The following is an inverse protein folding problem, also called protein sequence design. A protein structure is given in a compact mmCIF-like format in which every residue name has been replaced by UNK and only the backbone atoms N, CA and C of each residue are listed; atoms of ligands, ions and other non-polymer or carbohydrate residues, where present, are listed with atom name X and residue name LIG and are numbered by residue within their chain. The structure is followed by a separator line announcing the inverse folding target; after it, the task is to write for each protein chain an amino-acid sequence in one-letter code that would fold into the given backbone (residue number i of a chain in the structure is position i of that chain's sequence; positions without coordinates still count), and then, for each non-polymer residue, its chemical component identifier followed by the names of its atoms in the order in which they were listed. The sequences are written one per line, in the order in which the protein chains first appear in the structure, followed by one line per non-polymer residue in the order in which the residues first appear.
data_IF_516311676150
#
_entry.id   IF_516311676150
#
_cell.length_a   1.000
_cell.length_b   1.000
_cell.length_c   1.000
_cell.angle_alpha   90.00
_cell.angle_beta   90.00
_cell.angle_gamma   90.00
#
_symmetry.space_group_name_H-M   'P 1'
#
loop_
_entity.id
_entity.type
_entity.pdbx_description
1 polymer ?
#
# COMPACT_ATOMS: atom_id res chain seq x y z
N UNK A 1 -57.23 -56.12 -6.26
CA UNK A 1 -56.24 -54.65 -5.93
C UNK A 1 -54.84 -54.89 -6.30
N UNK A 2 -54.77 -53.29 -7.60
CA UNK A 2 -53.42 -53.22 -8.02
C UNK A 2 -52.75 -52.24 -7.73
N UNK A 3 -51.44 -52.41 -7.04
CA UNK A 3 -50.69 -51.25 -6.81
C UNK A 3 -49.82 -50.84 -7.47
N UNK A 4 -49.95 -49.70 -7.45
CA UNK A 4 -48.97 -48.63 -8.55
C UNK A 4 -47.86 -48.38 -7.73
N UNK A 5 -46.55 -48.57 -8.39
CA UNK A 5 -45.33 -48.16 -8.19
C UNK A 5 -44.98 -46.88 -8.56
N UNK A 6 -44.87 -46.30 -8.17
CA UNK A 6 -44.15 -44.57 -8.43
C UNK A 6 -42.58 -45.06 -8.28
N UNK A 7 -42.29 -44.35 -10.05
CA UNK A 7 -40.89 -44.27 -9.95
C UNK A 7 -40.31 -42.65 -9.61
N UNK A 8 -39.62 -42.16 -9.29
CA UNK A 8 -38.88 -41.42 -8.61
C UNK A 8 -37.73 -40.88 -9.61
N UNK A 9 -37.70 -39.90 -10.50
CA UNK A 9 -36.94 -39.49 -10.85
C UNK A 9 -36.24 -38.40 -10.50
N UNK A 10 -34.90 -38.37 -10.02
CA UNK A 10 -33.84 -37.47 -9.46
C UNK A 10 -33.40 -36.79 -11.10
N UNK A 11 -33.56 -35.10 -10.75
CA UNK A 11 -32.91 -34.48 -11.83
C UNK A 11 -32.02 -33.61 -10.74
N UNK A 12 -30.62 -33.90 -11.29
CA UNK A 12 -29.59 -33.18 -11.22
C UNK A 12 -29.05 -32.15 -11.49
N UNK A 13 -29.20 -30.79 -10.80
CA UNK A 13 -29.11 -29.51 -11.47
C UNK A 13 -27.29 -29.16 -11.40
N UNK A 14 -26.91 -29.47 -12.57
CA UNK A 14 -25.54 -28.83 -12.93
C UNK A 14 -25.58 -27.04 -12.80
N UNK A 15 -24.66 -26.24 -12.13
CA UNK A 15 -24.93 -25.29 -11.48
C UNK A 15 -23.43 -24.90 -12.15
N UNK A 16 -23.65 -23.55 -13.07
CA UNK A 16 -22.25 -23.11 -13.94
C UNK A 16 -20.84 -22.18 -13.09
N UNK A 17 -19.96 -23.00 -13.20
CA UNK A 17 -18.87 -22.07 -12.12
C UNK A 17 -18.37 -20.88 -13.05
N UNK A 18 -18.93 -19.65 -12.60
CA UNK A 18 -18.37 -18.52 -12.99
C UNK A 18 -16.80 -18.07 -12.27
N UNK A 19 -15.75 -18.24 -13.15
CA UNK A 19 -14.76 -17.97 -12.68
C UNK A 19 -14.82 -16.51 -12.39
N UNK A 20 -14.55 -15.84 -11.36
CA UNK A 20 -14.46 -14.35 -11.01
C UNK A 20 -12.88 -14.38 -11.33
N UNK A 21 -12.15 -12.84 -12.66
CA UNK A 21 -11.41 -12.88 -12.45
C UNK A 21 -10.78 -12.57 -10.69
N UNK A 22 -9.05 -12.85 -10.92
CA UNK A 22 -8.30 -13.02 -9.82
C UNK A 22 -7.82 -11.58 -9.75
N UNK A 23 -7.99 -10.30 -9.15
CA UNK A 23 -6.77 -9.30 -8.82
C UNK A 23 -6.08 -9.53 -8.11
N UNK A 24 -4.60 -9.66 -8.66
CA UNK A 24 -3.27 -10.12 -8.09
C UNK A 24 -3.08 -8.82 -6.89
N UNK A 25 -2.56 -9.38 -6.41
CA UNK A 25 -2.29 -8.97 -4.53
C UNK A 25 -1.42 -7.51 -4.90
N UNK A 26 -1.84 -6.83 -4.31
CA UNK A 26 -1.00 -5.32 -3.82
C UNK A 26 -2.04 -4.85 -2.93
N UNK A 27 -1.41 -4.23 -1.60
CA UNK A 27 -1.79 -4.09 -0.20
C UNK A 27 -3.09 -3.49 -0.54
N UNK A 28 -4.19 -4.23 -0.40
CA UNK A 28 -5.98 -4.07 -0.49
C UNK A 28 -6.29 -3.72 1.51
N UNK A 29 -5.64 -2.21 1.77
CA UNK A 29 -5.95 -2.27 3.18
C UNK A 29 -7.17 -0.47 3.57
N UNK A 30 -8.44 -0.94 3.16
CA UNK A 30 -9.57 -0.16 3.75
C UNK A 30 -9.46 -0.06 5.34
N UNK A 31 -8.12 0.64 5.48
CA UNK A 31 -8.20 0.96 7.07
C UNK A 31 -9.35 1.68 7.74
N UNK A 32 -9.54 2.13 8.80
CA UNK A 32 -10.46 2.65 9.58
C UNK A 32 -10.90 4.51 9.23
N UNK A 33 -9.73 5.18 8.92
CA UNK A 33 -10.08 5.81 8.09
C UNK A 33 -11.02 6.09 7.17
N UNK A 34 -10.50 5.37 5.97
CA UNK A 34 -11.46 5.35 4.84
C UNK A 34 -12.76 4.72 4.81
N UNK A 35 -12.60 3.63 5.93
CA UNK A 35 -13.90 3.08 5.91
C UNK A 35 -14.74 3.71 6.83
N UNK A 36 -14.84 4.20 7.65
CA UNK A 36 -15.31 4.89 8.89
C UNK A 36 -15.60 6.33 9.34
N UNK A 37 -15.03 7.13 8.21
CA UNK A 37 -14.57 8.40 8.67
C UNK A 37 -15.17 8.82 7.12
N UNK A 38 -16.17 10.33 7.11
CA UNK A 38 -16.12 11.26 6.24
C UNK A 38 -15.12 11.74 5.30
N UNK A 39 -15.39 12.46 3.88
CA UNK A 39 -13.90 12.98 3.64
C UNK A 39 -13.70 13.87 4.69
N UNK A 40 -12.46 14.69 4.56
CA UNK A 40 -11.44 15.74 5.40
C UNK A 40 -11.51 15.16 6.77
N UNK A 41 -11.80 14.22 7.26
CA UNK A 41 -12.01 13.21 9.07
C UNK A 41 -11.00 12.12 8.67
N UNK A 42 -10.52 11.81 9.84
CA UNK A 42 -9.55 10.80 9.96
C UNK A 42 -9.91 10.21 11.20
N UNK A 43 -9.53 8.81 10.94
CA UNK A 43 -9.90 8.29 12.71
C UNK A 43 -8.64 8.48 14.20
N UNK A 44 -9.45 8.82 14.89
CA UNK A 44 -8.24 9.31 15.99
C UNK A 44 -8.37 7.49 16.53
N UNK A 45 -7.21 7.03 17.11
CA UNK A 45 -7.28 5.78 17.71
C UNK A 45 -7.72 5.40 18.99
N UNK A 46 -7.12 7.13 19.77
CA UNK A 46 -6.57 7.13 21.19
C UNK A 46 -8.55 7.63 21.58
N UNK A 47 -9.01 8.29 20.94
CA UNK A 47 -10.51 8.95 21.08
C UNK A 47 -11.41 7.41 20.57
N UNK A 48 -11.24 6.94 19.78
CA UNK A 48 -11.98 5.58 18.47
C UNK A 48 -13.09 6.65 18.35
N UNK A 49 -12.75 7.68 17.46
CA UNK A 49 -13.41 8.28 16.45
C UNK A 49 -13.09 9.14 15.66
N UNK A 50 -14.11 9.56 14.52
CA UNK A 50 -13.29 10.31 13.28
C UNK A 50 -13.42 12.07 14.26
N UNK A 51 -11.92 12.79 13.51
CA UNK A 51 -11.65 13.79 13.88
C UNK A 51 -11.57 15.07 12.62
N UNK A 52 -11.37 15.95 12.60
CA UNK A 52 -10.72 16.57 11.88
C UNK A 52 -9.26 17.03 11.95
N UNK A 53 -8.22 16.27 10.98
CA UNK A 53 -6.67 16.32 11.57
C UNK A 53 -6.57 17.86 11.10
N UNK A 54 -5.98 18.07 12.53
CA UNK A 54 -5.01 19.54 12.86
C UNK A 54 -3.87 19.42 13.81
N UNK A 55 -3.20 19.86 13.75
CA UNK A 55 -1.72 19.87 13.91
C UNK A 55 -2.03 19.56 15.57
N UNK A 56 -1.07 18.68 16.45
CA UNK A 56 -1.38 19.33 17.87
C UNK A 56 -2.55 18.11 18.19
N UNK A 57 -3.44 17.70 17.28
CA UNK A 57 -4.35 17.12 18.28
C UNK A 57 -4.22 15.59 17.79
N UNK A 58 -3.91 15.00 16.71
CA UNK A 58 -3.50 13.46 16.65
C UNK A 58 -2.00 13.50 17.04
N UNK A 59 -2.06 11.74 17.36
CA UNK A 59 -0.93 11.38 17.69
C UNK A 59 -0.23 11.16 16.63
N UNK A 60 0.91 10.85 16.48
CA UNK A 60 2.06 10.71 15.37
C UNK A 60 1.61 9.72 14.50
N UNK A 61 0.90 8.25 15.82
CA UNK A 61 0.69 6.79 15.25
C UNK A 61 -0.85 6.91 14.23
N UNK A 62 -1.70 7.79 15.17
CA UNK A 62 -2.84 8.40 14.38
C UNK A 62 -2.45 9.05 13.26
N UNK A 63 -2.08 9.79 13.01
CA UNK A 63 -1.58 10.49 11.83
C UNK A 63 -0.85 8.95 11.00
N UNK A 64 0.14 8.75 10.82
CA UNK A 64 0.79 7.77 10.52
C UNK A 64 -0.35 6.58 9.59
N UNK A 65 -1.27 5.94 10.90
CA UNK A 65 -2.19 5.06 10.35
C UNK A 65 -3.55 5.78 9.40
N UNK A 66 -3.79 6.92 9.72
CA UNK A 66 -4.77 7.66 8.93
C UNK A 66 -3.79 7.89 7.61
N UNK A 67 -2.84 8.62 7.75
CA UNK A 67 -2.31 8.57 6.02
C UNK A 67 -1.66 7.65 5.33
N UNK A 68 -1.41 6.52 5.89
CA UNK A 68 -1.21 5.09 5.17
C UNK A 68 -2.52 4.55 4.82
N UNK A 69 -3.94 4.55 5.41
CA UNK A 69 -4.88 4.33 4.81
C UNK A 69 -5.23 5.62 3.66
N UNK A 70 -5.41 6.48 3.97
CA UNK A 70 -5.54 7.88 2.80
C UNK A 70 -4.81 7.28 1.61
N UNK A 71 -3.71 6.81 1.49
CA UNK A 71 -2.48 6.72 0.49
C UNK A 71 -2.68 5.61 -0.26
N UNK A 72 -3.19 3.92 0.72
CA UNK A 72 -3.87 2.95 -0.17
C UNK A 72 -4.93 3.03 -0.70
N UNK A 73 -5.94 4.63 -0.33
CA UNK A 73 -7.05 4.37 -1.02
C UNK A 73 -7.28 5.24 -2.20
N UNK A 74 -5.62 5.43 -2.75
CA UNK A 74 -5.57 6.46 -3.43
C UNK A 74 -5.51 8.37 -3.13
N UNK A 75 -6.14 8.58 -2.14
CA UNK A 75 -6.40 9.93 -1.74
C UNK A 75 -4.96 10.77 -1.42
N UNK A 76 -4.28 10.67 -2.22
CA UNK A 76 -3.29 11.02 -1.85
C UNK A 76 -2.50 12.63 -1.18
N UNK A 77 -3.10 13.31 -2.29
CA UNK A 77 -3.12 14.96 -1.52
C UNK A 77 -3.84 14.92 -0.01
N UNK A 78 -4.69 14.07 0.02
CA UNK A 78 -5.46 13.76 1.80
C UNK A 78 -4.15 13.51 2.59
N UNK A 79 -3.56 11.79 1.95
CA UNK A 79 -2.55 11.54 2.78
C UNK A 79 -1.30 12.47 3.14
N UNK A 80 -0.98 13.07 2.53
CA UNK A 80 0.03 13.96 2.39
C UNK A 80 -0.25 15.35 3.58
N UNK A 81 -1.57 16.26 3.26
CA UNK A 81 -2.08 16.97 4.31
C UNK A 81 -1.92 16.76 5.66
N UNK A 82 -2.91 15.06 5.91
CA UNK A 82 -2.68 14.23 7.34
C UNK A 82 -1.01 14.03 7.33
N UNK A 83 -0.44 13.87 6.86
CA UNK A 83 1.19 12.89 7.63
C UNK A 83 2.40 14.25 7.54
N UNK A 84 1.97 15.67 7.02
CA UNK A 84 2.38 16.93 7.33
C UNK A 84 2.25 17.17 8.83
N UNK A 85 0.89 16.74 9.44
CA UNK A 85 0.35 17.51 10.77
C UNK A 85 1.39 16.87 11.99
N UNK A 86 2.38 15.69 11.69
CA UNK A 86 3.04 14.98 12.43
C UNK A 86 3.85 15.55 13.67
N UNK A 87 3.78 15.53 14.01
CA UNK A 87 4.80 16.15 15.25
C UNK A 87 6.44 15.51 15.11
N UNK A 88 6.76 13.97 14.72
CA UNK A 88 7.80 13.81 14.90
C UNK A 88 8.29 13.91 13.45
N UNK A 89 8.50 14.95 12.84
CA UNK A 89 8.86 15.36 11.30
C UNK A 89 10.19 13.53 10.92
N UNK A 90 10.66 13.15 11.70
CA UNK A 90 11.69 11.96 11.72
C UNK A 90 11.14 10.34 11.91
N UNK A 91 9.99 10.56 11.38
CA UNK A 91 9.33 8.91 11.83
C UNK A 91 9.60 8.36 10.42
N UNK A 92 10.31 7.04 10.09
CA UNK A 92 10.85 6.92 8.96
C UNK A 92 8.89 6.35 8.30
N UNK A 93 8.56 6.33 9.03
CA UNK A 93 6.95 5.72 8.85
C UNK A 93 6.37 6.62 8.03
N UNK A 94 6.40 8.03 8.41
CA UNK A 94 5.56 8.61 7.66
C UNK A 94 6.32 9.34 6.94
N UNK A 95 7.65 9.65 6.85
CA UNK A 95 8.33 9.95 5.78
C UNK A 95 7.97 8.84 4.53
N UNK A 96 7.93 7.53 4.41
CA UNK A 96 7.81 6.54 3.78
C UNK A 96 6.34 6.97 2.74
N UNK A 97 5.31 7.14 3.73
CA UNK A 97 4.24 7.37 3.23
C UNK A 97 3.90 8.66 2.55
N UNK A 98 4.58 9.48 2.92
CA UNK A 98 4.48 11.19 2.11
C UNK A 98 5.45 10.80 0.78
N UNK A 99 6.51 10.03 0.82
CA UNK A 99 7.43 9.39 -0.65
C UNK A 99 6.50 8.79 -1.46
N UNK A 100 5.44 7.91 -0.98
CA UNK A 100 4.29 6.89 -1.52
C UNK A 100 3.62 7.81 -2.57
N UNK A 101 3.23 9.09 -1.20
CA UNK A 101 1.79 10.08 -1.71
C UNK A 101 2.20 11.07 -2.80
N UNK A 102 3.72 11.17 -2.89
CA UNK A 102 4.07 11.96 -3.62
C UNK A 102 4.60 11.70 -5.03
N UNK A 103 5.39 10.77 -4.96
CA UNK A 103 4.99 9.41 -6.17
C UNK A 103 4.08 9.30 -6.82
N UNK A 104 3.15 9.09 -6.43
CA UNK A 104 1.86 8.23 -6.68
C UNK A 104 0.85 9.55 -7.34
N UNK A 105 0.92 10.77 -6.53
CA UNK A 105 0.00 11.94 -7.32
C UNK A 105 1.07 12.89 -8.48
N UNK A 106 2.47 12.12 -8.72
CA UNK A 106 3.00 12.50 -10.44
C UNK A 106 4.26 13.79 -9.09
N UNK A 107 4.54 13.85 -8.11
CA UNK A 107 5.34 14.39 -7.94
C UNK A 107 7.09 13.10 -7.25
N UNK A 108 7.19 12.50 -8.50
CA UNK A 108 7.97 11.56 -8.21
C UNK A 108 9.70 11.83 -7.58
N UNK A 109 9.98 12.77 -8.03
CA UNK A 109 11.27 13.70 -7.55
C UNK A 109 11.32 14.25 -5.86
N UNK A 110 9.99 14.46 -5.54
CA UNK A 110 9.78 14.85 -4.17
C UNK A 110 9.76 13.85 -3.35
N UNK A 111 8.42 12.09 -4.01
CA UNK A 111 8.90 11.13 -3.04
C UNK A 111 10.63 10.42 -3.21
N UNK A 112 10.85 10.65 -4.31
CA UNK A 112 12.54 10.50 -3.80
C UNK A 112 12.99 10.62 -2.80
N UNK A 113 12.55 12.05 -2.54
CA UNK A 113 13.92 12.18 -1.63
C UNK A 113 13.87 12.18 0.33
N UNK A 114 11.72 11.76 0.05
CA UNK A 114 10.96 11.50 1.52
C UNK A 114 11.59 10.24 1.74
N UNK A 115 11.60 9.51 0.47
CA UNK A 115 12.80 7.82 0.50
C UNK A 115 13.64 7.62 1.18
N UNK A 116 14.39 8.81 0.56
CA UNK A 116 16.44 8.58 0.52
C UNK A 116 16.16 9.10 2.26
N UNK A 117 15.61 10.78 2.73
CA UNK A 117 15.37 11.06 3.90
C UNK A 117 14.89 9.20 5.40
N UNK A 118 14.03 9.00 4.58
CA UNK A 118 13.45 7.38 5.67
C UNK A 118 14.91 6.42 5.39
N UNK A 119 15.37 6.21 4.21
CA UNK A 119 16.31 5.26 4.63
C UNK A 119 17.96 5.79 5.34
N UNK A 120 18.09 7.59 5.35
CA UNK A 120 19.03 7.69 6.38
C UNK A 120 18.81 7.48 7.78
N UNK A 121 17.82 7.38 8.19
CA UNK A 121 17.16 7.04 9.73
C UNK A 121 16.67 5.55 10.12
N UNK A 122 16.58 4.78 9.17
CA UNK A 122 16.26 3.27 9.03
C UNK A 122 17.01 2.76 7.82
N UNK A 123 18.45 2.21 7.72
CA UNK A 123 18.68 2.06 6.49
C UNK A 123 18.22 0.52 6.20
N UNK A 124 17.53 -0.21 7.69
CA UNK A 124 17.25 -1.63 7.12
C UNK A 124 15.96 -1.25 6.56
N UNK A 125 14.61 -0.55 6.28
CA UNK A 125 13.85 -0.30 6.20
C UNK A 125 13.43 -0.98 4.25
N UNK A 126 13.23 -2.14 4.62
CA UNK A 126 12.49 -2.83 3.25
C UNK A 126 11.93 -2.46 2.06
N UNK A 127 10.75 -2.22 2.68
CA UNK A 127 9.46 -1.76 1.99
C UNK A 127 9.83 -0.33 1.95
N UNK A 128 10.72 0.82 2.30
CA UNK A 128 11.20 1.77 1.81
C UNK A 128 12.00 1.49 0.33
N UNK A 129 12.54 0.75 0.87
CA UNK A 129 13.84 0.31 -0.77
C UNK A 129 12.92 -0.12 -1.72
N UNK A 130 12.22 -0.87 -1.60
CA UNK A 130 11.03 -1.59 -2.57
C UNK A 130 10.86 0.09 -3.29
N UNK A 131 9.87 0.58 -2.17
CA UNK A 131 9.47 1.99 -3.25
C UNK A 131 10.33 2.77 -3.78
N UNK A 132 11.28 3.06 -3.13
CA UNK A 132 12.21 4.20 -3.78
C UNK A 132 12.94 3.30 -5.30
N UNK A 133 13.01 1.96 -5.40
CA UNK A 133 13.54 1.55 -6.33
C UNK A 133 12.21 1.33 -7.60
N UNK A 134 10.94 1.35 -7.06
CA UNK A 134 9.78 1.53 -8.15
C UNK A 134 9.88 3.08 -8.72
N UNK A 135 10.32 3.69 -7.55
CA UNK A 135 10.83 5.36 -7.99
C UNK A 135 11.68 5.74 -9.09
N UNK A 136 12.59 5.14 -8.44
CA UNK A 136 13.63 5.25 -9.95
C UNK A 136 12.88 4.44 -11.53
N UNK A 137 12.71 3.63 -11.46
CA UNK A 137 12.08 3.08 -12.57
C UNK A 137 11.17 4.05 -13.12
N UNK A 138 9.74 4.94 -12.27
CA UNK A 138 9.41 5.88 -13.08
C UNK A 138 9.92 6.86 -13.51
N UNK A 139 10.91 6.94 -13.47
CA UNK A 139 12.14 8.45 -14.04
C UNK A 139 12.97 7.54 -14.79
N UNK A 140 13.20 6.15 -15.26
CA UNK A 140 13.66 5.89 -16.04
C UNK A 140 15.09 5.73 -15.61
N UNK A 141 15.49 5.32 -14.08
CA UNK A 141 16.52 4.83 -13.41
C UNK A 141 16.56 3.54 -13.16
N UNK A 142 16.82 2.55 -14.33
CA UNK A 142 17.14 1.43 -14.14
C UNK A 142 18.58 0.83 -12.75
N UNK A 143 19.00 1.95 -13.42
CA UNK A 143 20.51 1.75 -12.09
C UNK A 143 20.20 1.75 -10.83
N UNK A 144 19.47 3.17 -10.36
CA UNK A 144 18.69 3.10 -9.30
C UNK A 144 17.83 1.91 -8.51
N UNK A 145 16.86 1.78 -9.64
CA UNK A 145 16.32 0.54 -9.15
C UNK A 145 16.75 -0.98 -8.69
N UNK A 146 17.84 -0.92 -9.72
CA UNK A 146 18.93 -2.47 -9.45
C UNK A 146 19.36 -2.18 -7.94
N UNK A 147 20.08 -1.25 -7.95
CA UNK A 147 20.84 -0.80 -6.67
C UNK A 147 20.04 -1.24 -5.65
N UNK A 148 18.44 -0.83 -4.97
CA UNK A 148 17.94 -0.53 -4.15
C UNK A 148 17.99 -2.19 -4.36
N UNK A 149 17.54 -3.28 -5.17
CA UNK A 149 17.01 -4.56 -5.43
C UNK A 149 18.41 -5.50 -4.37
N UNK A 150 19.56 -4.72 -4.90
CA UNK A 150 20.63 -5.28 -4.33
C UNK A 150 20.91 -5.23 -2.28
N UNK A 151 20.53 -3.99 -2.86
CA UNK A 151 20.47 -3.60 -1.04
C UNK A 151 19.16 -4.67 -0.44
N UNK A 152 18.43 -4.65 -0.91
CA UNK A 152 17.25 -5.38 0.14
C UNK A 152 17.78 -7.05 -0.13
N UNK A 153 18.23 -7.67 -1.21
CA UNK A 153 18.61 -9.10 -0.92
C UNK A 153 19.29 -9.16 -0.17
N UNK A 154 20.75 -8.05 0.26
CA UNK A 154 21.41 -7.86 1.19
C UNK A 154 21.10 -8.02 2.60
N UNK A 155 19.64 -7.65 2.68
CA UNK A 155 19.15 -7.62 4.00
C UNK A 155 18.66 -8.45 4.48
N UNK A 156 17.44 -9.51 3.31
CA UNK A 156 16.34 -10.37 3.58
C UNK A 156 16.55 -11.25 2.51
N UNK A 157 17.38 -11.31 1.65
CA UNK A 157 17.69 -12.22 0.59
C UNK A 157 16.83 -12.52 -0.65
N UNK A 158 16.66 -13.49 -1.62
CA UNK A 158 15.95 -13.31 -2.54
C UNK A 158 13.98 -13.65 -2.32
N UNK A 159 13.78 -14.26 -1.04
CA UNK A 159 12.74 -14.87 -0.48
C UNK A 159 11.65 -14.12 0.08
N UNK A 160 12.11 -12.38 0.29
CA UNK A 160 11.11 -11.63 0.51
C UNK A 160 10.18 -11.05 -0.61
N UNK A 161 9.30 -10.36 0.74
CA UNK A 161 8.21 -9.59 -0.35
C UNK A 161 8.81 -8.69 -1.25
N UNK A 162 9.88 -8.25 -0.42
CA UNK A 162 10.11 -6.74 -1.09
C UNK A 162 11.20 -7.01 -1.96
N UNK A 163 12.13 -7.56 -2.42
CA UNK A 163 12.79 -8.42 -3.81
C UNK A 163 11.78 -9.02 -4.97
N UNK A 164 10.82 -9.35 -4.63
CA UNK A 164 9.90 -10.23 -5.70
C UNK A 164 9.14 -9.00 -5.97
N UNK A 165 8.75 -8.28 -5.52
CA UNK A 165 7.80 -7.05 -6.24
C UNK A 165 9.20 -6.29 -7.11
N UNK A 166 9.91 -6.12 -6.45
CA UNK A 166 10.90 -5.21 -7.37
C UNK A 166 11.37 -5.33 -8.28
N UNK A 167 11.84 -6.96 -8.33
CA UNK A 167 12.40 -7.57 -8.98
C UNK A 167 11.28 -7.79 -10.40
N UNK A 168 10.53 -8.17 -10.21
CA UNK A 168 9.06 -7.81 -11.22
C UNK A 168 9.09 -6.79 -11.83
N UNK A 169 9.00 -5.87 -10.97
CA UNK A 169 8.81 -4.28 -11.31
C UNK A 169 10.05 -3.96 -12.46
N UNK A 170 11.17 -4.35 -11.96
CA UNK A 170 12.35 -4.20 -13.16
C UNK A 170 12.62 -5.33 -14.29
N UNK A 171 11.83 -6.01 -14.24
CA UNK A 171 11.86 -7.21 -15.40
C UNK A 171 10.51 -6.59 -16.70
N UNK A 172 9.47 -6.25 -15.83
CA UNK A 172 8.77 -5.13 -16.85
C UNK A 172 9.14 -4.42 -17.39
N UNK A 173 10.26 -3.04 -16.90
CA UNK A 173 10.36 -1.77 -17.29
C UNK A 173 11.57 -2.66 -18.41
N UNK A 174 12.24 -3.70 -18.11
CA UNK A 174 12.79 -3.88 -19.34
C UNK A 174 12.38 -4.83 -20.46
N UNK A 175 11.13 -5.49 -20.46
CA UNK A 175 10.43 -5.37 -21.77
C UNK A 175 9.47 -4.46 -22.42
N UNK A 176 8.95 -3.51 -21.46
CA UNK A 176 8.52 -2.59 -22.38
C UNK A 176 9.35 -1.37 -23.13
#
# INVERSE_FOLDING_TARGET
MRRRLLVQVLTIAALPLFVAPAFAAGEGGSGQTTTQCKKDEVWDKKKNKCVKPQYGMLDDDSIYEAGHDLAMAGRYDEAISVLTLAANKQDPRILNYLGYSHRHSGRVTVGLGYYEEALRIDPNYTLVREYLGEAHLQIGDLAGAQEQLKEIEKRTGTGSREYGMLSEQIDHFLRS
#
